data_IF_905590486625
#
_entry.id   IF_905590486625
#
_cell.length_a   1.000
_cell.length_b   1.000
_cell.length_c   1.000
_cell.angle_alpha   90.00
_cell.angle_beta   90.00
_cell.angle_gamma   90.00
#
_symmetry.space_group_name_H-M   'P 1'
#
loop_
_entity.id
_entity.type
_entity.pdbx_description
1 polymer ?
#
# COMPACT_ATOMS: atom_id res chain seq x y z
N UNK A 1 -11.37 4.22 81.17
CA UNK A 1 -11.58 3.20 80.12
C UNK A 1 -12.91 3.14 79.64
N UNK A 2 -12.50 4.21 78.41
CA UNK A 2 -13.55 4.18 77.10
C UNK A 2 -12.86 4.40 75.88
N UNK A 3 -13.19 4.08 74.93
CA UNK A 3 -12.37 4.16 73.69
C UNK A 3 -12.21 5.06 72.82
N UNK A 4 -11.63 5.96 71.92
CA UNK A 4 -11.29 6.55 71.27
C UNK A 4 -11.97 6.25 69.99
N UNK A 5 -12.83 6.17 69.13
CA UNK A 5 -13.20 6.37 67.79
C UNK A 5 -12.07 6.59 67.08
N UNK A 6 -11.27 5.74 66.09
CA UNK A 6 -10.24 6.30 65.11
C UNK A 6 -11.06 6.01 63.48
N UNK A 7 -11.47 7.11 63.02
CA UNK A 7 -12.13 7.11 61.57
C UNK A 7 -10.86 6.87 60.59
N UNK A 8 -10.88 5.86 59.86
CA UNK A 8 -9.71 6.12 59.00
C UNK A 8 -10.60 6.24 57.73
N UNK A 9 -9.84 7.76 57.89
CA UNK A 9 -10.41 7.72 56.16
C UNK A 9 -9.33 7.11 55.01
N UNK A 10 -9.71 6.47 53.96
CA UNK A 10 -9.47 5.99 53.25
C UNK A 10 -9.23 6.73 52.15
N UNK A 11 -7.84 7.58 51.42
CA UNK A 11 -7.75 8.39 50.56
C UNK A 11 -7.48 7.41 49.38
N UNK A 12 -7.97 7.43 48.65
CA UNK A 12 -7.64 6.41 47.23
C UNK A 12 -7.32 7.22 46.14
N UNK A 13 -6.15 7.46 46.14
CA UNK A 13 -5.44 8.54 45.18
C UNK A 13 -5.77 7.86 43.38
N UNK A 14 -6.36 8.50 42.97
CA UNK A 14 -6.92 7.89 41.33
C UNK A 14 -5.96 8.82 40.91
N UNK A 15 -4.63 8.19 39.94
CA UNK A 15 -3.91 8.67 39.09
C UNK A 15 -4.17 8.30 38.24
N UNK A 16 -5.21 9.74 37.24
CA UNK A 16 -5.59 9.96 35.76
C UNK A 16 -4.16 9.31 35.18
N UNK A 17 -4.23 8.25 34.50
CA UNK A 17 -3.29 8.42 33.51
C UNK A 17 -3.32 9.06 32.40
N UNK A 18 -3.08 10.46 32.12
CA UNK A 18 -3.24 11.36 30.74
C UNK A 18 -2.76 11.13 29.69
N UNK A 19 -3.44 9.87 28.91
CA UNK A 19 -3.13 9.45 27.71
C UNK A 19 -3.12 10.82 26.80
N UNK A 20 -1.78 11.13 26.30
CA UNK A 20 -1.51 12.13 25.10
C UNK A 20 -2.47 11.60 23.97
N UNK A 21 -3.41 11.26 23.80
CA UNK A 21 -3.99 11.56 22.19
C UNK A 21 -3.44 12.95 21.75
N UNK A 22 -2.30 11.65 21.04
CA UNK A 22 -1.76 12.47 19.79
C UNK A 22 -3.09 13.24 19.05
N UNK A 23 -2.91 14.53 18.57
CA UNK A 23 -4.55 15.02 17.33
C UNK A 23 -3.90 13.84 16.33
N UNK A 24 -5.39 13.00 16.13
CA UNK A 24 -5.29 12.47 15.00
C UNK A 24 -5.53 13.63 13.93
N UNK A 25 -3.85 13.90 13.14
CA UNK A 25 -4.13 14.21 12.10
C UNK A 25 -5.10 13.89 11.02
N UNK A 26 -5.89 14.55 10.26
CA UNK A 26 -6.67 14.36 9.16
C UNK A 26 -5.76 13.92 8.03
N UNK A 27 -5.53 12.32 8.02
CA UNK A 27 -5.34 11.57 6.89
C UNK A 27 -5.72 11.78 5.76
N UNK A 28 -5.31 12.23 4.42
CA UNK A 28 -5.61 12.09 3.22
C UNK A 28 -6.10 10.78 2.39
N UNK A 29 -7.06 9.74 2.98
CA UNK A 29 -7.46 8.87 2.44
C UNK A 29 -7.84 8.52 1.01
N UNK A 30 -7.95 9.33 -0.01
CA UNK A 30 -8.02 9.40 -1.14
C UNK A 30 -6.43 9.57 -2.29
N UNK A 31 -5.69 10.20 -1.72
CA UNK A 31 -4.09 10.37 -1.77
C UNK A 31 -3.58 8.52 -2.30
N UNK A 32 -3.63 8.64 -0.36
CA UNK A 32 -3.07 7.33 0.29
C UNK A 32 -3.31 6.06 -0.37
N UNK A 33 -4.83 6.05 -1.20
CA UNK A 33 -5.61 4.83 -2.03
C UNK A 33 -5.28 5.38 -3.26
N UNK A 34 -5.16 6.13 -3.67
CA UNK A 34 -4.79 6.49 -5.22
C UNK A 34 -3.21 5.73 -5.16
N UNK A 35 -1.92 6.06 -4.58
CA UNK A 35 -1.11 5.47 -4.53
C UNK A 35 -0.92 4.41 -4.04
N UNK A 36 -1.16 3.83 -3.36
CA UNK A 36 -1.13 2.34 -3.27
C UNK A 36 -2.18 1.41 -4.00
N UNK A 37 -2.78 1.84 -4.80
CA UNK A 37 -3.88 1.14 -5.84
C UNK A 37 -2.78 1.39 -7.34
N UNK A 38 -2.22 2.57 -7.34
CA UNK A 38 -1.23 2.39 -8.27
C UNK A 38 0.22 0.83 -8.44
N UNK A 39 0.42 1.01 -6.60
CA UNK A 39 1.65 -0.10 -6.13
C UNK A 39 0.78 -1.37 -6.70
N UNK A 40 -0.65 -1.53 -5.66
CA UNK A 40 -1.29 -3.28 -6.05
C UNK A 40 -0.98 -3.24 -7.41
N UNK A 41 -1.45 -2.39 -8.16
CA UNK A 41 -1.52 -2.31 -10.06
C UNK A 41 -0.40 -3.23 -10.50
N UNK A 42 0.47 -2.23 -10.19
CA UNK A 42 1.88 -2.79 -10.57
C UNK A 42 2.59 -4.08 -10.13
N UNK A 43 2.00 -4.60 -8.83
CA UNK A 43 2.80 -5.97 -8.20
C UNK A 43 1.27 -6.70 -8.76
N UNK A 44 0.48 -6.65 -9.11
CA UNK A 44 -0.65 -7.78 -10.02
C UNK A 44 0.31 -8.08 -11.25
N UNK A 45 0.28 -6.85 -11.86
CA UNK A 45 1.24 -6.75 -13.24
C UNK A 45 2.63 -8.07 -13.51
N UNK A 46 3.13 -7.35 -12.81
CA UNK A 46 4.67 -8.14 -12.24
C UNK A 46 4.01 -10.03 -11.97
N UNK A 47 3.08 -10.03 -11.01
CA UNK A 47 2.56 -11.49 -9.86
C UNK A 47 2.38 -12.35 -11.87
N UNK A 48 1.64 -12.03 -12.31
CA UNK A 48 0.87 -12.42 -14.09
C UNK A 48 1.79 -12.68 -15.08
N UNK A 49 2.85 -11.34 -15.22
CA UNK A 49 3.59 -11.82 -16.31
C UNK A 49 4.98 -12.29 -15.99
N UNK A 50 5.49 -12.59 -15.00
CA UNK A 50 6.28 -13.24 -14.73
C UNK A 50 6.32 -15.07 -14.70
N UNK A 51 4.80 -15.23 -15.33
CA UNK A 51 4.39 -16.51 -15.91
C UNK A 51 4.23 -16.87 -17.25
N UNK A 52 4.64 -15.51 -17.80
CA UNK A 52 4.75 -15.14 -19.54
C UNK A 52 6.12 -14.78 -20.09
N UNK A 53 6.64 -14.13 -19.15
CA UNK A 53 8.29 -13.58 -19.19
C UNK A 53 8.74 -13.65 -17.79
N UNK A 54 9.59 -15.10 -17.45
CA UNK A 54 10.39 -14.93 -15.97
C UNK A 54 11.33 -14.09 -15.95
N UNK A 55 11.98 -13.29 -16.67
CA UNK A 55 12.85 -11.96 -16.51
C UNK A 55 11.89 -10.24 -15.92
N UNK A 56 10.31 -10.87 -16.20
CA UNK A 56 9.71 -9.52 -16.38
C UNK A 56 10.43 -8.69 -15.29
N UNK A 57 10.32 -9.55 -13.73
CA UNK A 57 10.26 -8.42 -12.95
C UNK A 57 11.75 -7.85 -12.33
N UNK A 58 12.98 -8.61 -13.58
CA UNK A 58 13.91 -7.59 -13.26
C UNK A 58 13.99 -7.01 -14.41
N UNK A 59 13.61 -7.36 -15.58
CA UNK A 59 13.45 -6.16 -16.62
C UNK A 59 12.77 -5.01 -16.47
N UNK A 60 11.76 -4.93 -15.35
CA UNK A 60 10.82 -3.66 -14.78
C UNK A 60 11.66 -3.22 -13.29
N UNK A 61 12.65 -3.85 -12.66
CA UNK A 61 13.07 -3.64 -11.75
C UNK A 61 14.22 -2.30 -11.79
N UNK A 62 14.86 -1.53 -10.82
CA UNK A 62 15.42 -0.60 -10.62
C UNK A 62 16.51 -0.77 -9.69
N UNK A 63 17.32 -0.06 -9.73
CA UNK A 63 18.71 -0.02 -8.98
C UNK A 63 19.09 -0.07 -7.64
N UNK A 64 17.18 -0.62 -7.39
CA UNK A 64 17.16 -1.23 -5.53
C UNK A 64 16.89 -2.46 -6.07
N UNK A 65 16.99 -3.30 -6.91
CA UNK A 65 16.19 -4.76 -7.57
C UNK A 65 15.31 -4.57 -8.33
N UNK A 66 14.72 -5.85 -8.25
CA UNK A 66 13.83 -6.28 -9.35
C UNK A 66 12.16 -5.84 -8.96
N UNK A 67 11.56 -5.63 -9.79
CA UNK A 67 10.35 -4.72 -9.20
C UNK A 67 9.50 -5.45 -8.16
N UNK A 68 9.46 -6.69 -7.90
CA UNK A 68 8.97 -6.99 -6.87
C UNK A 68 9.67 -6.48 -5.49
N UNK A 69 10.82 -6.18 -5.40
CA UNK A 69 11.83 -5.91 -4.17
C UNK A 69 11.36 -4.60 -4.30
N UNK A 70 10.86 -3.90 -4.88
CA UNK A 70 11.03 -2.52 -4.63
C UNK A 70 9.51 -2.19 -4.38
N UNK A 71 8.72 -3.01 -5.18
CA UNK A 71 7.06 -2.58 -5.26
C UNK A 71 7.07 -2.55 -3.52
N UNK A 72 7.33 -4.18 -2.85
CA UNK A 72 7.39 -4.17 -1.53
C UNK A 72 7.82 -3.38 -0.66
N UNK A 73 8.90 -2.62 -0.79
CA UNK A 73 9.42 -1.71 -0.47
C UNK A 73 8.34 -0.46 -0.10
N UNK A 74 8.48 0.11 -1.65
CA UNK A 74 6.86 0.86 -1.42
C UNK A 74 5.68 0.66 -0.67
N UNK A 75 5.68 -0.44 -0.50
CA UNK A 75 4.64 -0.36 0.24
C UNK A 75 4.33 -0.40 2.33
N UNK A 76 5.91 -1.13 2.17
CA UNK A 76 6.08 -0.79 3.68
C UNK A 76 6.41 0.31 4.00
N UNK A 77 7.18 1.59 3.12
CA UNK A 77 7.33 2.80 3.42
C UNK A 77 6.11 3.71 3.51
N UNK A 78 4.98 3.38 2.94
CA UNK A 78 3.71 3.93 2.85
C UNK A 78 3.20 3.34 4.04
N UNK A 79 3.17 2.07 4.69
CA UNK A 79 2.25 1.71 5.87
C UNK A 79 2.92 2.04 7.14
N UNK A 80 4.05 1.94 6.85
CA UNK A 80 4.84 2.47 8.38
C UNK A 80 4.90 3.82 8.77
N UNK A 81 4.23 4.85 7.97
CA UNK A 81 3.76 6.26 7.81
C UNK A 81 1.99 5.84 9.00
N UNK A 82 1.75 4.93 8.90
CA UNK A 82 -0.22 4.87 9.64
C UNK A 82 0.01 3.63 10.94
N UNK A 83 -1.34 4.19 11.39
CA UNK A 83 -1.68 3.42 12.55
C UNK A 83 -1.86 1.66 11.54
N UNK A 84 -2.37 0.72 11.87
CA UNK A 84 -2.78 -0.80 11.54
C UNK A 84 -4.50 -0.10 10.94
N UNK A 85 -5.14 0.82 11.59
CA UNK A 85 -6.21 0.85 11.49
C UNK A 85 -6.87 1.31 9.97
N UNK A 86 -5.75 2.63 10.31
CA UNK A 86 -6.16 3.26 9.32
C UNK A 86 -5.73 2.43 7.90
N UNK A 87 -4.31 2.10 8.17
CA UNK A 87 -3.71 1.00 7.19
C UNK A 87 -5.04 0.28 6.49
N UNK A 88 -5.89 -0.67 7.18
CA UNK A 88 -6.12 -1.82 6.82
C UNK A 88 -7.51 -1.33 5.99
N UNK A 89 -8.24 0.13 5.98
CA UNK A 89 -9.05 0.25 5.13
C UNK A 89 -8.73 0.60 4.01
N UNK A 90 -7.33 1.57 4.40
CA UNK A 90 -6.97 2.41 2.71
C UNK A 90 -6.25 0.84 1.45
N UNK A 91 -5.66 -0.33 2.26
CA UNK A 91 -4.98 -1.10 1.78
C UNK A 91 -6.24 -2.09 1.00
N UNK A 92 -7.57 -2.13 1.85
CA UNK A 92 -8.58 -2.93 1.43
C UNK A 92 -8.91 -1.92 -0.13
N UNK A 93 -9.29 -1.13 0.48
CA UNK A 93 -9.90 -0.23 -0.44
C UNK A 93 -8.98 -0.06 -2.27
N UNK A 94 -7.51 0.09 -1.52
CA UNK A 94 -6.41 0.35 -2.76
C UNK A 94 -6.77 -1.12 -3.49
N UNK A 95 -6.63 -1.90 -2.92
CA UNK A 95 -6.47 -3.67 -3.81
C UNK A 95 -7.99 -3.34 -4.46
N UNK A 96 -8.83 -3.34 -3.73
CA UNK A 96 -10.23 -3.28 -4.81
C UNK A 96 -10.10 -2.92 -5.99
N UNK A 97 -9.47 -1.18 -5.71
CA UNK A 97 -9.45 -0.43 -6.92
C UNK A 97 -8.28 -1.10 -8.22
N UNK A 98 -7.31 -1.66 -7.61
CA UNK A 98 -6.14 -2.51 -8.47
C UNK A 98 -6.79 -3.40 -8.83
N UNK A 99 -7.41 -4.49 -8.36
CA UNK A 99 -8.22 -5.19 -8.70
C UNK A 99 -9.00 -5.06 -9.58
N UNK A 100 -9.90 -4.14 -9.81
CA UNK A 100 -10.65 -4.03 -10.61
C UNK A 100 -10.54 -3.66 -11.81
N UNK A 101 -9.59 -2.69 -11.82
CA UNK A 101 -8.92 -2.55 -13.22
C UNK A 101 -8.27 -3.60 -13.58
N UNK A 102 -7.10 -4.35 -13.00
CA UNK A 102 -6.51 -5.79 -13.45
C UNK A 102 -7.78 -6.65 -14.09
N UNK A 103 -8.93 -7.06 -13.80
CA UNK A 103 -9.96 -7.61 -14.04
C UNK A 103 -10.24 -6.97 -15.26
N UNK A 104 -10.50 -6.08 -15.39
CA UNK A 104 -11.16 -5.15 -16.59
C UNK A 104 -9.89 -5.75 -17.81
N UNK A 105 -8.88 -5.23 -17.52
CA UNK A 105 -8.06 -5.52 -18.44
C UNK A 105 -8.00 -7.09 -19.14
N UNK A 106 -7.44 -7.72 -18.09
CA UNK A 106 -7.94 -9.37 -18.12
C UNK A 106 -9.56 -9.87 -19.28
N UNK A 107 -10.21 -9.42 -18.60
CA UNK A 107 -11.83 -9.66 -19.14
C UNK A 107 -11.44 -9.26 -20.98
N UNK A 108 -10.65 -7.98 -21.09
CA UNK A 108 -11.13 -7.58 -22.63
C UNK A 108 -10.07 -8.50 -23.54
N UNK A 109 -9.36 -9.55 -22.86
CA UNK A 109 -8.27 -10.70 -23.51
C UNK A 109 -9.15 -11.90 -23.66
N UNK A 110 -9.89 -12.34 -22.99
CA UNK A 110 -10.62 -13.38 -22.85
C UNK A 110 -11.52 -13.74 -23.98
N UNK A 111 -11.89 -15.24 -24.68
CA UNK A 111 -12.44 -15.90 -25.18
C UNK A 111 -11.86 -16.24 -26.56
N UNK A 112 -11.81 -17.26 -27.12
CA UNK A 112 -11.26 -17.77 -28.22
C UNK A 112 -10.34 -19.12 -27.57
N UNK A 113 -9.45 -19.80 -28.69
CA UNK A 113 -8.54 -21.04 -28.03
C UNK A 113 -7.57 -20.40 -27.10
N UNK A 114 -7.06 -21.23 -26.38
CA UNK A 114 -5.73 -21.02 -25.53
C UNK A 114 -4.43 -20.07 -25.94
N UNK A 115 -4.45 -20.78 -27.14
CA UNK A 115 -3.36 -20.24 -28.31
C UNK A 115 -3.30 -18.30 -28.12
N UNK A 116 -4.63 -17.82 -28.43
CA UNK A 116 -4.78 -16.45 -29.02
C UNK A 116 -5.18 -15.84 -27.71
N UNK A 117 -5.89 -16.91 -26.39
CA UNK A 117 -5.41 -15.88 -24.90
C UNK A 117 -4.01 -15.49 -24.61
N UNK A 118 -3.41 -16.84 -24.85
CA UNK A 118 -1.54 -16.71 -24.58
C UNK A 118 -0.92 -15.52 -24.83
N UNK A 119 -1.26 -15.39 -26.69
CA UNK A 119 -0.94 -14.81 -27.34
C UNK A 119 -1.15 -12.96 -27.20
N UNK A 120 -2.34 -12.60 -26.78
CA UNK A 120 -3.09 -11.62 -25.89
C UNK A 120 -2.89 -11.38 -24.44
N UNK A 121 -2.17 -12.14 -23.82
CA UNK A 121 -1.73 -11.42 -22.59
C UNK A 121 0.10 -11.25 -22.54
N UNK A 122 0.60 -12.19 -23.57
CA UNK A 122 1.88 -11.73 -23.84
C UNK A 122 1.76 -10.49 -24.43
N UNK A 123 1.40 -9.67 -25.36
CA UNK A 123 0.60 -8.38 -25.54
C UNK A 123 0.78 -7.35 -24.79
N UNK A 124 -0.63 -7.65 -23.82
CA UNK A 124 -0.79 -7.01 -23.09
C UNK A 124 0.86 -6.64 -21.87
N UNK A 125 1.44 -7.61 -21.27
CA UNK A 125 2.66 -7.53 -20.40
C UNK A 125 3.74 -7.01 -21.24
N UNK A 126 3.90 -7.12 -22.57
CA UNK A 126 4.80 -6.26 -23.31
C UNK A 126 4.62 -4.79 -23.07
N UNK A 127 2.97 -4.84 -23.99
CA UNK A 127 2.25 -3.56 -24.38
C UNK A 127 1.74 -2.64 -23.34
N UNK A 128 1.73 -3.08 -21.75
CA UNK A 128 0.98 -2.15 -21.51
C UNK A 128 1.79 -2.27 -20.09
N UNK A 129 1.42 -3.65 -19.09
CA UNK A 129 2.07 -3.84 -18.04
C UNK A 129 4.18 -3.33 -17.84
N UNK A 130 4.81 -3.80 -18.41
CA UNK A 130 6.15 -3.96 -18.94
C UNK A 130 6.83 -2.00 -18.64
N UNK A 131 5.95 -0.87 -19.72
CA UNK A 131 5.99 0.42 -18.63
C UNK A 131 4.89 0.75 -17.72
N UNK A 132 4.23 0.23 -17.46
CA UNK A 132 3.29 0.67 -15.89
C UNK A 132 4.35 0.29 -15.29
N UNK A 133 4.47 -0.56 -15.02
CA UNK A 133 5.16 -1.37 -13.46
C UNK A 133 7.06 -0.70 -13.56
N UNK A 134 7.44 -0.13 -14.55
CA UNK A 134 8.74 0.50 -14.94
C UNK A 134 8.57 1.95 -14.38
N UNK A 135 7.28 2.47 -14.69
CA UNK A 135 7.16 3.68 -14.67
C UNK A 135 7.13 4.00 -12.96
N UNK A 136 6.44 3.20 -12.00
CA UNK A 136 5.68 2.97 -11.01
C UNK A 136 7.52 3.01 -10.15
N UNK A 137 8.09 2.10 -10.70
CA UNK A 137 9.27 1.69 -9.98
C UNK A 137 10.43 2.61 -10.20
N UNK A 138 10.74 3.15 -11.41
CA UNK A 138 11.55 4.89 -12.02
C UNK A 138 10.90 5.84 -11.11
N UNK A 139 9.89 5.87 -11.24
CA UNK A 139 8.90 6.94 -10.13
C UNK A 139 9.60 7.11 -8.51
N UNK A 140 9.36 5.94 -8.30
CA UNK A 140 10.07 6.07 -7.17
C UNK A 140 11.32 5.91 -6.34
N UNK A 141 12.00 5.57 -7.61
CA UNK A 141 13.57 5.40 -7.03
C UNK A 141 14.02 7.01 -7.72
N UNK A 142 13.82 7.44 -8.98
CA UNK A 142 14.48 8.82 -9.32
C UNK A 142 13.63 10.04 -8.40
N UNK A 143 12.41 9.95 -8.04
CA UNK A 143 11.70 10.91 -7.44
C UNK A 143 11.06 10.22 -5.80
N UNK A 144 12.27 9.81 -5.33
CA UNK A 144 12.17 9.41 -3.54
C UNK A 144 11.66 10.18 -2.88
N UNK A 145 12.23 11.57 -2.90
CA UNK A 145 11.80 12.93 -1.57
C UNK A 145 10.69 13.47 -2.46
N UNK A 146 10.16 13.43 -3.69
CA UNK A 146 8.75 13.69 -3.93
C UNK A 146 8.10 12.47 -3.41
N UNK A 147 8.10 11.30 -3.25
CA UNK A 147 7.57 10.27 -3.01
C UNK A 147 6.85 10.42 -1.59
N UNK A 148 7.96 10.60 -0.71
CA UNK A 148 8.20 10.99 0.71
C UNK A 148 7.42 12.21 1.13
N UNK A 149 7.58 13.54 0.39
CA UNK A 149 7.00 14.83 0.79
C UNK A 149 5.22 14.31 0.59
N UNK A 150 4.88 13.95 -0.74
CA UNK A 150 3.31 12.91 -0.94
C UNK A 150 2.74 12.15 0.38
N UNK A 151 3.59 11.34 0.76
CA UNK A 151 3.53 10.78 1.76
C UNK A 151 2.85 11.79 3.23
N UNK A 152 3.71 12.49 3.41
CA UNK A 152 4.28 13.45 4.57
C UNK A 152 3.04 14.63 4.61
N UNK A 153 2.68 14.68 3.19
CA UNK A 153 1.65 15.80 2.81
C UNK A 153 0.22 15.11 3.25
N UNK A 154 -0.16 13.99 2.67
CA UNK A 154 -1.39 13.34 2.93
C UNK A 154 -1.20 12.86 4.85
N UNK A 155 -0.53 12.80 5.61
CA UNK A 155 -0.53 12.63 6.89
C UNK A 155 -1.10 14.37 7.71
N UNK A 156 -0.93 15.55 6.72
CA UNK A 156 -1.53 16.71 7.19
C UNK A 156 -2.28 16.92 7.18
N UNK A 157 -2.95 16.63 6.04
CA UNK A 157 -4.35 16.80 5.82
C UNK A 157 -4.99 18.00 5.15
#
# INVERSE_FOLDING_TARGET
MRAAMRASALATIAAFALGTSSPARALNEDVMRNVLSSILLAQNFTSVCVKVDPDFAAKTGGKGGDADTIIAHMKEEILATMTREEAAQIVVSAAGAARAVGLGMIRALSGGPIEEQESRLKELCDGTAKPLVKGVVETHEERHDFFEQMIEDARQG
#
